data_IF_497680129842
#
_entry.id   IF_497680129842
#
_cell.length_a   1.000
_cell.length_b   1.000
_cell.length_c   1.000
_cell.angle_alpha   90.00
_cell.angle_beta   90.00
_cell.angle_gamma   90.00
#
_symmetry.space_group_name_H-M   'P 1'
#
loop_
_entity.id
_entity.type
_entity.pdbx_description
1 polymer ?
#
# COMPACT_ATOMS: atom_id res chain seq x y z
N UNK A 1 -16.10 -24.54 -47.53
CA UNK A 1 -16.51 -23.39 -47.43
C UNK A 1 -17.55 -23.76 -46.40
N UNK A 2 -17.70 -23.58 -45.30
CA UNK A 2 -19.42 -23.69 -44.81
C UNK A 2 -19.76 -22.43 -44.34
N UNK A 3 -21.70 -22.39 -44.68
CA UNK A 3 -22.24 -21.51 -43.94
C UNK A 3 -22.90 -21.55 -43.12
N UNK A 4 -23.29 -20.76 -42.20
CA UNK A 4 -23.87 -21.17 -40.74
C UNK A 4 -24.63 -19.71 -40.72
N UNK A 5 -25.51 -19.90 -39.91
CA UNK A 5 -26.52 -18.68 -39.29
C UNK A 5 -26.00 -18.30 -38.27
N UNK A 6 -26.00 -16.83 -37.98
CA UNK A 6 -25.73 -16.28 -36.38
C UNK A 6 -27.10 -16.70 -36.09
N UNK A 7 -26.92 -17.18 -34.71
CA UNK A 7 -28.28 -17.26 -34.01
C UNK A 7 -28.33 -16.40 -32.71
N UNK A 8 -27.66 -16.28 -31.89
CA UNK A 8 -26.89 -15.39 -30.98
C UNK A 8 -25.95 -14.97 -30.66
N UNK A 9 -25.65 -13.74 -30.39
CA UNK A 9 -24.72 -13.06 -30.01
C UNK A 9 -24.33 -12.90 -28.64
N UNK A 10 -23.06 -13.21 -27.79
CA UNK A 10 -23.04 -12.99 -26.65
C UNK A 10 -21.92 -11.91 -25.90
N UNK A 11 -21.73 -11.39 -25.27
CA UNK A 11 -21.09 -10.35 -24.84
C UNK A 11 -19.77 -11.34 -24.36
N UNK A 12 -18.25 -11.46 -24.59
CA UNK A 12 -17.46 -12.14 -24.00
C UNK A 12 -16.56 -11.25 -23.16
N UNK A 13 -16.63 -11.81 -21.68
CA UNK A 13 -15.98 -10.61 -20.48
C UNK A 13 -14.63 -11.81 -20.36
N UNK A 14 -13.83 -10.48 -20.94
CA UNK A 14 -12.34 -11.18 -21.03
C UNK A 14 -11.53 -11.27 -19.19
N UNK A 15 -12.30 -10.62 -18.47
CA UNK A 15 -11.22 -10.84 -17.13
C UNK A 15 -12.22 -11.69 -16.86
N UNK A 16 -12.54 -12.53 -16.64
CA UNK A 16 -12.94 -13.78 -16.72
C UNK A 16 -12.13 -14.78 -17.03
N UNK A 17 -11.32 -15.42 -15.59
CA UNK A 17 -10.70 -16.95 -15.99
C UNK A 17 -11.39 -17.86 -16.78
N UNK A 18 -12.47 -17.66 -17.27
CA UNK A 18 -13.42 -19.09 -17.61
C UNK A 18 -12.56 -19.15 -19.42
N UNK A 19 -13.14 -20.04 -20.02
CA UNK A 19 -12.37 -20.92 -20.81
C UNK A 19 -13.59 -19.58 -22.04
N UNK A 20 -13.12 -18.70 -23.03
CA UNK A 20 -14.16 -17.93 -23.68
C UNK A 20 -13.96 -17.83 -25.22
N UNK A 21 -14.48 -18.84 -26.01
CA UNK A 21 -14.83 -18.98 -27.46
C UNK A 21 -15.33 -17.79 -28.03
N UNK A 22 -14.64 -17.31 -29.20
CA UNK A 22 -14.88 -16.35 -30.47
C UNK A 22 -16.42 -16.91 -30.94
N UNK A 23 -16.65 -18.00 -31.27
CA UNK A 23 -17.52 -18.93 -31.84
C UNK A 23 -17.88 -20.03 -31.41
N UNK A 24 -19.33 -20.41 -31.10
CA UNK A 24 -19.98 -21.45 -30.79
C UNK A 24 -20.71 -22.11 -32.02
N UNK A 25 -20.16 -23.50 -32.24
CA UNK A 25 -21.23 -23.78 -33.14
C UNK A 25 -22.18 -25.04 -32.50
N UNK A 26 -23.11 -25.28 -33.74
CA UNK A 26 -23.99 -26.21 -33.34
C UNK A 26 -23.59 -27.60 -32.82
N UNK A 27 -23.63 -28.28 -32.35
CA UNK A 27 -22.73 -29.67 -32.38
C UNK A 27 -23.33 -30.57 -33.73
N UNK A 28 -22.57 -31.34 -34.40
CA UNK A 28 -22.38 -31.92 -35.43
C UNK A 28 -21.86 -31.65 -36.63
N UNK A 29 -21.78 -29.69 -36.16
CA UNK A 29 -21.51 -28.80 -37.48
C UNK A 29 -19.82 -29.34 -38.32
N UNK A 30 -19.27 -29.13 -37.17
CA UNK A 30 -17.38 -29.26 -37.26
C UNK A 30 -17.04 -30.63 -36.90
N UNK A 31 -17.65 -31.57 -37.12
CA UNK A 31 -17.54 -33.11 -37.17
C UNK A 31 -16.43 -33.25 -37.96
N UNK A 32 -16.96 -33.15 -39.06
CA UNK A 32 -15.71 -33.54 -40.26
C UNK A 32 -14.36 -32.44 -40.44
N UNK A 33 -13.91 -31.46 -39.18
CA UNK A 33 -12.98 -31.04 -39.56
C UNK A 33 -11.69 -31.37 -38.31
N UNK A 34 -10.29 -31.13 -38.25
CA UNK A 34 -9.51 -31.23 -37.27
C UNK A 34 -10.14 -30.62 -36.08
N UNK A 35 -10.19 -31.22 -35.19
CA UNK A 35 -10.15 -30.41 -33.71
C UNK A 35 -9.37 -31.18 -32.31
N UNK A 36 -8.95 -29.59 -31.82
CA UNK A 36 -8.33 -30.19 -30.34
C UNK A 36 -9.40 -30.01 -29.18
N UNK A 37 -9.28 -31.06 -28.33
CA UNK A 37 -9.72 -30.80 -26.98
C UNK A 37 -9.51 -30.02 -26.68
N UNK A 38 -9.61 -29.05 -24.98
CA UNK A 38 -9.43 -28.50 -24.30
C UNK A 38 -9.91 -28.91 -22.93
N UNK A 39 -9.30 -29.42 -22.01
CA UNK A 39 -9.75 -29.73 -20.69
C UNK A 39 -9.29 -28.98 -19.44
N UNK A 40 -9.75 -28.77 -18.44
CA UNK A 40 -9.11 -28.07 -17.19
C UNK A 40 -9.31 -29.20 -16.22
N UNK A 41 -8.48 -29.60 -15.05
CA UNK A 41 -8.95 -30.14 -13.97
C UNK A 41 -8.31 -29.55 -12.49
N UNK A 42 -8.37 -30.08 -11.58
CA UNK A 42 -7.65 -29.39 -10.95
C UNK A 42 -6.83 -30.67 -9.71
N UNK A 43 -5.75 -30.13 -9.77
CA UNK A 43 -4.60 -31.08 -9.41
C UNK A 43 -4.18 -30.71 -7.67
N UNK A 44 -4.18 -31.36 -6.83
CA UNK A 44 -3.48 -31.24 -5.26
C UNK A 44 -2.21 -30.88 -5.51
N UNK A 45 -1.16 -30.10 -4.47
CA UNK A 45 0.06 -29.89 -4.80
C UNK A 45 0.98 -31.00 -4.35
N UNK A 46 -0.17 -32.05 -3.97
CA UNK A 46 0.95 -33.44 -3.29
C UNK A 46 0.54 -34.39 -4.62
N UNK A 47 0.20 -34.23 -5.82
CA UNK A 47 -0.12 -34.98 -7.08
C UNK A 47 0.17 -34.73 -7.95
N UNK A 48 1.37 -33.32 -7.95
CA UNK A 48 1.91 -32.89 -9.00
C UNK A 48 2.63 -34.37 -10.21
N UNK A 49 3.09 -34.72 -9.71
CA UNK A 49 3.68 -36.29 -10.53
C UNK A 49 2.43 -36.86 -11.26
N UNK A 50 1.66 -36.71 -11.35
CA UNK A 50 0.43 -37.37 -11.93
C UNK A 50 0.22 -36.29 -13.68
N UNK A 51 0.81 -34.80 -13.64
CA UNK A 51 0.63 -34.40 -14.78
C UNK A 51 2.10 -35.11 -15.30
N UNK A 52 3.05 -35.31 -15.29
CA UNK A 52 4.19 -35.81 -15.58
C UNK A 52 3.79 -37.53 -15.84
N UNK A 53 3.28 -38.36 -15.65
CA UNK A 53 2.84 -39.66 -15.96
C UNK A 53 1.65 -39.70 -16.92
N UNK A 54 0.80 -38.07 -16.96
CA UNK A 54 -0.36 -38.10 -18.28
C UNK A 54 0.60 -37.78 -19.09
N UNK A 55 1.93 -36.84 -19.40
CA UNK A 55 2.45 -36.66 -20.42
C UNK A 55 3.51 -37.49 -20.94
N UNK A 56 3.86 -37.77 -20.35
CA UNK A 56 4.83 -39.51 -20.22
C UNK A 56 3.70 -40.74 -21.37
N UNK A 57 2.20 -41.39 -20.78
CA UNK A 57 1.43 -41.79 -21.41
C UNK A 57 1.45 -41.17 -22.77
N UNK A 58 0.44 -40.04 -22.47
CA UNK A 58 0.48 -39.53 -23.62
C UNK A 58 0.70 -38.08 -24.41
N UNK A 59 1.98 -38.68 -25.00
CA UNK A 59 3.06 -37.34 -25.84
C UNK A 59 2.11 -36.43 -26.67
N UNK A 60 1.15 -37.06 -27.21
CA UNK A 60 0.19 -35.84 -27.45
C UNK A 60 -0.61 -34.31 -26.80
N UNK A 61 -0.33 -34.90 -25.23
CA UNK A 61 -0.95 -33.71 -24.82
C UNK A 61 -0.07 -33.14 -24.34
N UNK A 62 -0.72 -31.93 -24.42
CA UNK A 62 0.23 -30.40 -23.89
C UNK A 62 -0.66 -30.37 -22.20
N UNK A 63 0.06 -30.37 -21.68
CA UNK A 63 -0.60 -29.69 -20.10
C UNK A 63 0.43 -28.68 -19.52
N UNK A 64 -0.62 -27.53 -19.27
CA UNK A 64 -0.20 -26.33 -18.71
C UNK A 64 -0.27 -25.92 -17.77
N UNK A 65 0.25 -26.15 -16.45
CA UNK A 65 0.87 -25.74 -15.13
C UNK A 65 -0.09 -24.19 -15.20
N UNK A 66 -1.37 -23.84 -14.97
CA UNK A 66 -1.39 -22.83 -14.79
C UNK A 66 -1.25 -22.39 -13.10
N UNK A 67 -1.60 -22.88 -12.32
CA UNK A 67 -1.12 -22.28 -10.66
C UNK A 67 0.63 -21.88 -11.13
N UNK A 68 1.63 -22.41 -12.14
CA UNK A 68 2.61 -22.19 -11.72
C UNK A 68 2.66 -20.98 -12.39
N UNK A 69 2.52 -20.65 -13.44
CA UNK A 69 2.23 -19.46 -14.42
C UNK A 69 1.95 -18.31 -13.64
N UNK A 70 0.89 -18.27 -13.26
CA UNK A 70 0.06 -17.48 -11.92
C UNK A 70 1.27 -16.75 -10.61
N UNK A 71 2.02 -18.04 -10.55
CA UNK A 71 3.00 -17.99 -9.35
C UNK A 71 4.24 -17.22 -9.55
N UNK A 72 4.69 -17.61 -10.93
CA UNK A 72 5.73 -16.99 -11.73
C UNK A 72 5.00 -15.26 -11.72
N UNK A 73 3.63 -15.32 -12.10
CA UNK A 73 3.40 -13.57 -12.29
C UNK A 73 3.56 -12.77 -11.02
N UNK A 74 3.06 -13.29 -9.71
CA UNK A 74 2.83 -12.97 -8.54
C UNK A 74 4.21 -12.59 -7.62
N UNK A 75 5.28 -13.62 -8.13
CA UNK A 75 6.44 -13.45 -7.74
C UNK A 75 7.00 -12.14 -7.96
N UNK A 76 6.72 -11.76 -9.69
CA UNK A 76 7.58 -10.80 -10.25
C UNK A 76 6.69 -9.32 -9.78
N UNK A 77 5.46 -9.81 -9.28
CA UNK A 77 4.92 -8.25 -8.95
C UNK A 77 4.92 -8.04 -7.50
N UNK A 78 4.90 -9.20 -7.10
CA UNK A 78 5.77 -8.93 -4.83
C UNK A 78 7.52 -8.37 -5.55
N UNK A 79 8.15 -8.60 -5.93
CA UNK A 79 9.23 -8.00 -6.56
C UNK A 79 8.81 -6.70 -6.39
N UNK A 80 8.53 -6.09 -8.12
CA UNK A 80 8.11 -4.41 -7.97
C UNK A 80 7.41 -4.05 -6.82
N UNK A 81 6.55 -4.77 -5.78
CA UNK A 81 5.87 -4.30 -4.61
C UNK A 81 6.88 -3.98 -3.78
N UNK A 82 8.17 -4.76 -3.64
CA UNK A 82 8.91 -4.20 -2.43
C UNK A 82 9.99 -3.56 -2.92
N UNK A 83 10.47 -3.35 -4.54
CA UNK A 83 11.25 -2.26 -4.63
C UNK A 83 10.21 -1.04 -4.48
N UNK A 84 9.39 -0.84 -5.20
CA UNK A 84 8.29 0.70 -4.66
C UNK A 84 8.33 1.13 -3.16
N UNK A 85 8.22 -0.25 -2.34
CA UNK A 85 8.25 -0.07 -0.52
C UNK A 85 9.55 0.72 -0.61
N UNK A 86 10.80 -0.10 -0.86
CA UNK A 86 11.69 0.52 -0.31
C UNK A 86 11.89 1.96 -0.69
N UNK A 87 11.26 2.39 -1.71
CA UNK A 87 11.12 3.74 -2.34
C UNK A 87 10.43 5.00 -1.17
N UNK A 88 9.27 4.46 -0.94
CA UNK A 88 8.35 4.88 -0.05
C UNK A 88 8.91 5.01 1.33
N UNK A 89 9.77 3.90 1.95
CA UNK A 89 10.49 3.88 3.25
C UNK A 89 11.36 4.65 3.05
N UNK A 90 12.43 5.17 2.14
CA UNK A 90 13.28 6.01 1.90
C UNK A 90 12.81 7.88 1.94
N UNK A 91 11.40 7.57 1.58
CA UNK A 91 10.97 8.67 1.71
C UNK A 91 10.23 9.04 3.11
N UNK A 92 9.71 8.39 3.76
CA UNK A 92 9.70 8.63 5.36
C UNK A 92 10.73 8.70 5.91
N UNK A 93 11.71 8.43 5.80
CA UNK A 93 13.01 8.71 6.10
C UNK A 93 13.82 10.42 6.01
N UNK A 94 13.74 10.86 4.49
CA UNK A 94 13.60 12.03 4.18
C UNK A 94 12.74 12.88 4.94
N UNK A 95 11.35 12.83 5.13
CA UNK A 95 10.13 12.99 5.31
C UNK A 95 10.64 13.45 7.35
N UNK A 96 11.21 12.58 7.43
CA UNK A 96 11.56 12.42 9.37
C UNK A 96 12.80 13.39 9.50
N UNK A 97 13.83 13.51 9.11
CA UNK A 97 14.98 14.27 9.13
C UNK A 97 13.99 15.65 8.44
N UNK A 98 13.21 15.74 7.57
CA UNK A 98 12.85 17.03 7.23
C UNK A 98 12.30 17.78 8.60
N UNK A 99 11.55 16.85 9.17
CA UNK A 99 10.77 17.05 10.43
C UNK A 99 11.70 17.61 11.48
N UNK A 100 12.54 16.56 12.20
CA UNK A 100 13.22 17.11 12.54
C UNK A 100 14.34 18.53 12.35
N UNK A 101 14.85 18.89 11.30
CA UNK A 101 15.26 19.89 10.93
C UNK A 101 14.58 21.40 11.04
N UNK A 102 13.01 20.78 10.57
CA UNK A 102 11.97 21.80 10.69
C UNK A 102 11.61 22.65 12.57
N UNK A 103 12.27 21.30 13.35
CA UNK A 103 11.71 21.18 14.87
C UNK A 103 12.99 22.23 15.34
N UNK A 104 14.15 21.40 15.04
CA UNK A 104 15.36 22.35 15.43
C UNK A 104 15.56 24.00 14.90
N UNK A 105 15.00 24.34 13.69
CA UNK A 105 14.46 25.96 13.19
C UNK A 105 13.91 26.61 14.26
N UNK A 106 12.91 26.10 14.73
CA UNK A 106 11.82 26.64 15.71
C UNK A 106 12.66 26.74 17.06
N UNK A 107 13.75 26.16 17.58
CA UNK A 107 14.23 25.86 19.01
C UNK A 107 14.27 27.19 19.48
N UNK A 108 14.81 28.28 19.36
CA UNK A 108 15.29 29.04 19.84
C UNK A 108 13.70 30.26 20.15
N UNK A 109 13.05 30.19 19.42
CA UNK A 109 11.88 30.54 19.92
C UNK A 109 10.72 29.79 21.05
N UNK A 110 10.97 28.58 20.42
CA UNK A 110 9.97 27.67 22.14
C UNK A 110 11.21 28.02 23.44
N UNK A 111 12.60 27.82 23.29
CA UNK A 111 13.12 28.26 24.59
C UNK A 111 12.63 29.37 25.33
N UNK A 112 12.38 30.79 24.46
CA UNK A 112 11.96 32.05 24.97
C UNK A 112 10.71 31.59 25.33
N UNK A 113 9.63 31.05 24.83
CA UNK A 113 8.67 31.09 25.05
C UNK A 113 8.24 30.19 26.39
N UNK A 114 9.01 28.99 26.63
CA UNK A 114 8.95 28.33 27.78
C UNK A 114 9.52 28.98 29.04
N UNK A 115 10.92 29.57 28.81
CA UNK A 115 11.47 30.65 29.85
C UNK A 115 10.11 31.76 30.59
N UNK A 116 9.39 32.14 29.48
CA UNK A 116 8.25 32.96 30.07
C UNK A 116 6.96 32.13 30.47
N UNK A 117 7.10 30.84 30.47
CA UNK A 117 6.03 30.09 30.61
C UNK A 117 6.36 29.77 32.51
N UNK A 118 8.04 29.47 32.33
CA UNK A 118 8.61 28.97 33.65
C UNK A 118 8.30 30.58 34.63
N UNK A 119 8.42 31.48 34.27
CA UNK A 119 8.40 32.77 35.05
C UNK A 119 7.08 33.04 35.29
N UNK A 120 6.00 32.42 34.65
CA UNK A 120 4.21 32.97 35.15
C UNK A 120 3.76 31.63 36.15
N UNK A 121 5.08 30.70 36.31
CA UNK A 121 4.74 29.99 37.53
C UNK A 121 4.39 28.28 36.82
N UNK A 122 4.68 27.99 35.78
CA UNK A 122 4.24 26.96 34.92
C UNK A 122 4.76 25.79 35.56
N UNK A 123 4.42 24.77 35.79
CA UNK A 123 5.52 23.36 36.11
C UNK A 123 5.76 22.81 34.69
N UNK A 124 6.62 22.09 34.89
CA UNK A 124 7.35 21.56 33.99
C UNK A 124 6.79 20.32 33.33
N UNK A 125 5.65 19.54 34.44
CA UNK A 125 4.74 18.52 34.04
C UNK A 125 3.81 19.18 32.76
N UNK A 126 3.32 20.75 33.12
CA UNK A 126 2.57 21.12 32.43
C UNK A 126 2.95 21.51 30.83
N UNK A 127 4.50 22.25 30.90
CA UNK A 127 4.86 22.11 29.82
C UNK A 127 4.98 21.27 28.80
N UNK A 128 5.09 20.23 29.23
CA UNK A 128 5.33 18.68 28.50
C UNK A 128 4.40 18.40 28.32
N UNK A 129 2.64 18.11 28.82
CA UNK A 129 1.72 18.24 28.40
C UNK A 129 1.46 18.83 27.22
N UNK A 130 1.80 20.06 27.63
CA UNK A 130 1.27 21.20 26.00
C UNK A 130 2.10 21.22 24.67
N UNK A 131 3.55 20.50 25.40
CA UNK A 131 4.31 20.12 23.47
C UNK A 131 3.88 19.14 23.07
N UNK A 132 3.58 18.00 24.33
CA UNK A 132 3.03 16.77 23.19
C UNK A 132 1.61 17.22 22.96
N UNK A 133 0.60 17.99 23.59
CA UNK A 133 -0.87 18.04 22.86
C UNK A 133 -0.45 18.61 21.17
N UNK A 134 0.40 19.93 21.28
CA UNK A 134 1.00 20.70 19.69
C UNK A 134 1.32 19.79 18.99
N UNK A 135 2.58 18.74 19.54
CA UNK A 135 2.53 17.33 18.59
C UNK A 135 1.83 16.62 17.87
N UNK A 136 1.32 16.48 18.79
CA UNK A 136 0.24 15.22 18.93
C UNK A 136 -1.13 15.73 17.65
N UNK A 137 -1.53 17.46 18.02
CA UNK A 137 -2.38 17.46 16.83
C UNK A 137 -1.88 17.95 15.85
N UNK A 138 -0.74 18.33 15.49
CA UNK A 138 -0.11 18.66 14.22
C UNK A 138 -0.02 17.17 13.45
N UNK A 139 0.93 16.06 14.19
CA UNK A 139 0.62 14.37 13.73
C UNK A 139 -0.91 14.05 12.87
N UNK A 140 -1.75 14.64 14.24
CA UNK A 140 -2.76 13.93 13.60
C UNK A 140 -3.32 14.87 12.61
N UNK A 141 -3.33 15.87 11.94
CA UNK A 141 -3.44 16.93 11.18
C UNK A 141 -2.97 16.19 10.02
N UNK A 142 -1.52 16.59 9.86
CA UNK A 142 -0.40 15.92 8.79
C UNK A 142 -0.80 14.64 8.64
N UNK A 143 -1.41 13.47 9.49
CA UNK A 143 -1.34 12.03 9.13
C UNK A 143 -2.58 11.95 8.70
N UNK A 144 -4.01 12.67 9.19
CA UNK A 144 -5.51 12.39 8.49
C UNK A 144 -5.19 12.89 6.87
N UNK A 145 -4.16 14.19 6.51
CA UNK A 145 -4.30 14.82 5.33
C UNK A 145 -3.58 13.76 4.32
N UNK A 146 -2.47 13.22 4.60
CA UNK A 146 -1.75 12.32 3.80
C UNK A 146 -2.63 10.71 3.92
N UNK A 147 -3.74 10.33 4.91
CA UNK A 147 -4.64 9.58 4.47
C UNK A 147 -5.70 10.09 3.62
N UNK A 148 -6.12 10.69 3.28
CA UNK A 148 -6.90 11.38 2.58
C UNK A 148 -6.41 11.44 1.37
N UNK A 149 -5.20 11.86 0.80
CA UNK A 149 -4.80 11.99 -0.52
C UNK A 149 -4.58 10.37 -0.82
N UNK A 150 -3.78 9.41 0.24
CA UNK A 150 -3.42 8.32 -0.18
C UNK A 150 -5.03 7.38 -0.63
N UNK A 151 -6.00 7.83 0.19
CA UNK A 151 -7.38 6.96 -0.27
C UNK A 151 -7.91 7.49 -1.68
N UNK A 152 -7.51 8.88 -1.98
CA UNK A 152 -7.85 9.30 -2.68
C UNK A 152 -7.76 9.12 -4.47
N UNK A 153 -5.88 9.03 -4.02
CA UNK A 153 -5.03 8.43 -4.87
C UNK A 153 -5.72 6.78 -5.19
N UNK A 154 -5.77 6.16 -4.56
CA UNK A 154 -6.09 4.86 -4.40
C UNK A 154 -7.57 4.70 -4.95
N UNK A 155 -8.80 5.71 -4.61
CA UNK A 155 -9.90 5.37 -5.31
C UNK A 155 -9.52 5.98 -7.00
N UNK A 156 -9.14 6.88 -6.99
CA UNK A 156 -8.60 7.28 -8.39
C UNK A 156 -8.18 6.17 -9.06
N UNK A 157 -7.03 5.43 -8.71
CA UNK A 157 -6.37 4.53 -9.37
C UNK A 157 -7.38 3.19 -9.49
N UNK A 158 -7.67 2.90 -8.63
CA UNK A 158 -8.64 1.73 -8.54
C UNK A 158 -10.21 1.71 -10.15
N UNK A 159 -10.78 2.95 -10.21
CA UNK A 159 -11.85 3.82 -10.52
C UNK A 159 -11.11 3.84 -11.96
N UNK A 160 -10.55 4.90 -12.34
CA UNK A 160 -10.12 5.42 -13.78
C UNK A 160 -9.03 3.78 -14.59
N UNK A 161 -8.21 3.64 -13.72
CA UNK A 161 -7.18 3.06 -14.69
C UNK A 161 -7.26 1.22 -13.97
N UNK A 162 -7.80 0.66 -12.88
CA UNK A 162 -7.82 -0.56 -12.96
C UNK A 162 -9.40 -1.20 -13.25
N UNK A 163 -10.34 0.18 -13.44
CA UNK A 163 -12.03 -0.14 -13.37
C UNK A 163 -12.14 -1.64 -12.34
N UNK A 164 -11.53 -1.61 -11.22
CA UNK A 164 -12.32 -2.52 -9.92
C UNK A 164 -13.52 -1.69 -9.65
N UNK A 165 -14.26 -2.42 -8.38
CA UNK A 165 -15.15 -1.97 -8.11
C UNK A 165 -14.31 -1.92 -6.83
N UNK A 166 -13.60 -0.22 -6.14
CA UNK A 166 -12.87 -0.04 -5.26
C UNK A 166 -13.95 1.19 -3.99
N UNK A 167 -14.38 0.29 -2.77
CA UNK A 167 -15.23 1.17 -1.71
C UNK A 167 -13.94 2.29 -0.87
N UNK A 168 -13.68 3.41 -1.50
CA UNK A 168 -13.03 3.88 -0.38
C UNK A 168 -13.20 3.81 1.24
N UNK A 169 -12.17 2.94 1.84
CA UNK A 169 -12.51 2.74 3.41
C UNK A 169 -11.75 3.88 4.51
N UNK A 170 -12.27 4.34 5.38
CA UNK A 170 -11.66 5.39 6.30
C UNK A 170 -10.54 5.09 7.02
N UNK A 171 -10.07 3.83 7.22
CA UNK A 171 -9.37 3.20 7.51
C UNK A 171 -7.60 3.79 7.43
N UNK A 172 -7.12 4.02 5.65
CA UNK A 172 -6.09 4.85 5.61
C UNK A 172 -5.46 5.82 6.55
N UNK A 173 -7.14 6.83 6.59
CA UNK A 173 -7.16 8.30 7.40
C UNK A 173 -6.26 7.79 8.91
N UNK A 174 -7.64 7.28 9.35
CA UNK A 174 -7.18 6.87 10.56
C UNK A 174 -5.77 6.47 10.95
N UNK A 175 -5.63 5.11 10.10
CA UNK A 175 -4.17 4.71 10.47
C UNK A 175 -2.80 5.71 10.14
N UNK A 176 -3.60 6.71 8.99
CA UNK A 176 -2.32 7.79 9.11
C UNK A 176 -2.46 8.72 9.75
N UNK A 177 -3.68 9.41 10.77
CA UNK A 177 -3.80 9.74 11.70
C UNK A 177 -2.84 9.55 13.38
N UNK A 178 -3.03 8.77 13.18
CA UNK A 178 -2.51 7.76 14.71
C UNK A 178 -0.66 7.44 14.35
N UNK A 179 -1.00 7.18 13.13
CA UNK A 179 1.24 6.96 12.85
C UNK A 179 1.54 8.42 12.62
N UNK A 180 0.89 9.03 12.09
CA UNK A 180 1.04 10.55 12.07
C UNK A 180 1.73 11.61 13.23
N UNK A 181 0.85 11.02 14.58
CA UNK A 181 0.70 11.63 15.58
C UNK A 181 1.81 11.07 16.35
N UNK A 182 1.69 9.38 16.15
CA UNK A 182 3.17 8.74 16.74
C UNK A 182 4.26 9.40 16.84
N UNK A 183 4.39 9.60 15.63
CA UNK A 183 5.82 9.90 14.79
C UNK A 183 6.48 11.02 15.25
N UNK A 184 4.63 12.02 15.03
CA UNK A 184 5.71 13.95 15.51
C UNK A 184 5.60 14.14 16.69
N UNK A 185 4.82 13.09 17.92
CA UNK A 185 5.28 13.05 19.35
C UNK A 185 6.69 12.53 19.42
N UNK A 186 6.78 11.44 19.29
CA UNK A 186 8.41 10.76 19.21
C UNK A 186 9.59 11.78 19.05
N UNK A 187 9.06 12.09 17.55
CA UNK A 187 10.52 12.89 17.47
C UNK A 187 10.56 14.56 18.26
N UNK A 188 9.42 14.69 18.46
CA UNK A 188 9.44 16.04 19.22
C UNK A 188 9.40 15.95 20.51
N UNK A 189 9.29 14.73 21.63
CA UNK A 189 10.18 14.11 22.35
C UNK A 189 11.57 13.84 22.65
N UNK A 190 12.38 13.49 21.51
CA UNK A 190 13.77 12.92 21.22
C UNK A 190 14.20 14.35 21.22
N UNK A 191 13.48 15.50 20.30
CA UNK A 191 14.33 16.75 20.13
C UNK A 191 14.28 17.64 21.00
N UNK A 192 13.03 17.71 22.49
CA UNK A 192 12.54 18.61 23.28
C UNK A 192 13.59 18.44 24.40
N UNK A 193 13.56 16.64 24.56
CA UNK A 193 14.20 16.26 25.82
C UNK A 193 15.53 17.06 26.21
N UNK A 194 16.50 17.36 25.40
CA UNK A 194 17.63 18.10 25.84
C UNK A 194 17.57 19.02 26.68
N UNK A 195 16.32 19.94 25.99
CA UNK A 195 15.51 21.00 26.45
C UNK A 195 15.26 21.28 27.81
N UNK A 196 14.76 20.17 28.33
CA UNK A 196 14.17 19.67 29.72
C UNK A 196 14.82 19.88 31.11
N UNK A 197 16.32 19.01 30.15
CA UNK A 197 17.50 18.75 31.00
C UNK A 197 18.54 19.78 31.45
N UNK A 198 18.30 20.91 30.82
CA UNK A 198 19.40 22.02 30.82
C UNK A 198 18.53 22.63 32.02
N UNK A 199 19.55 23.41 33.19
CA UNK A 199 19.54 24.13 34.11
C UNK A 199 19.23 25.61 33.81
N UNK A 200 18.18 26.22 34.46
CA UNK A 200 17.85 27.38 33.94
C UNK A 200 19.18 28.35 34.21
N UNK A 201 19.97 28.46 35.17
CA UNK A 201 21.32 29.35 35.07
C UNK A 201 22.25 29.49 33.67
N UNK A 202 21.81 28.31 32.82
CA UNK A 202 22.56 28.75 31.77
C UNK A 202 22.19 29.36 30.54
N UNK A 203 20.82 29.83 30.52
CA UNK A 203 20.47 30.72 29.31
C UNK A 203 20.54 31.65 29.94
N UNK A 204 20.51 32.31 31.51
CA UNK A 204 20.57 33.77 31.66
C UNK A 204 22.57 34.09 31.37
N UNK A 205 23.38 33.21 31.79
CA UNK A 205 24.88 33.60 31.09
C UNK A 205 24.59 34.05 30.03
N UNK A 206 24.11 33.53 28.82
CA UNK A 206 24.54 33.72 27.59
C UNK A 206 23.23 35.19 26.82
N UNK A 207 23.34 35.56 27.81
CA UNK A 207 22.70 36.92 27.57
C UNK A 207 23.02 38.24 28.38
N UNK A 208 24.59 38.11 28.65
CA UNK A 208 25.21 39.36 29.64
C UNK A 208 26.69 38.97 28.67
#
# INVERSE_FOLDING_TARGET
RSEARITSLRKLDWDSMRVNFFVIAAPGMLESYPASYITSFYLPPAQMDFANRLVAAFPNFTVIDVAAVIGQIQAMVDQLIGAVQFVFGFAVVAGVVVLFGALQSTHDEREKELAILRTLGARNAQLRAALLAEFAALGLVAGALAGVGATGIGWALGHFVFKLPYAPSGLPVLVGALAGAAVVMLAGWIGTRRLLLRPPLASLRALG
#
